data_IF_526054375672
#
_entry.id   IF_526054375672
#
_cell.length_a   1.000
_cell.length_b   1.000
_cell.length_c   1.000
_cell.angle_alpha   90.00
_cell.angle_beta   90.00
_cell.angle_gamma   90.00
#
_symmetry.space_group_name_H-M   'P 1'
#
loop_
_entity.id
_entity.type
_entity.pdbx_description
1 polymer ?
#
# COMPACT_ATOMS: atom_id res chain seq x y z
N UNK A 1 10.56 -10.35 -27.50
CA UNK A 1 8.81 -10.01 -28.11
C UNK A 1 8.20 -10.71 -26.95
N UNK A 2 7.24 -10.04 -25.77
CA UNK A 2 6.97 -10.19 -24.49
C UNK A 2 5.49 -10.12 -25.25
N UNK A 3 4.75 -10.20 -25.34
CA UNK A 3 3.07 -10.40 -25.44
C UNK A 3 2.24 -10.71 -24.59
N UNK A 4 1.31 -9.82 -24.24
CA UNK A 4 0.45 -9.63 -23.97
C UNK A 4 0.18 -9.71 -21.97
N UNK A 5 0.50 -8.32 -21.96
CA UNK A 5 -0.25 -7.67 -20.26
C UNK A 5 -1.66 -7.43 -20.75
N UNK A 6 -2.49 -8.25 -20.44
CA UNK A 6 -4.23 -7.98 -20.13
C UNK A 6 -4.47 -6.64 -19.86
N UNK A 7 -5.36 -5.61 -20.20
CA UNK A 7 -6.12 -4.79 -20.94
C UNK A 7 -6.43 -4.59 -19.06
N UNK A 8 -5.74 -3.37 -18.07
CA UNK A 8 -6.23 -3.10 -16.85
C UNK A 8 -7.35 -3.12 -16.67
N UNK A 9 -8.19 -4.05 -15.62
CA UNK A 9 -8.78 -4.33 -15.39
C UNK A 9 -9.71 -3.57 -14.67
N UNK A 10 -10.25 -2.25 -14.88
CA UNK A 10 -11.04 -1.00 -13.89
C UNK A 10 -11.83 -1.44 -12.91
N UNK A 11 -10.95 -1.98 -11.87
CA UNK A 11 -11.86 -2.04 -10.36
C UNK A 11 -12.52 -0.74 -10.19
N UNK A 12 -13.64 -1.01 -9.91
CA UNK A 12 -14.78 -0.08 -9.62
C UNK A 12 -14.65 0.62 -8.40
N UNK A 13 -14.15 1.39 -7.67
CA UNK A 13 -13.50 2.28 -6.42
C UNK A 13 -13.97 1.83 -5.62
N UNK A 14 -15.78 2.01 -5.25
CA UNK A 14 -16.75 1.55 -4.82
C UNK A 14 -16.51 -0.11 -4.44
N UNK A 15 -16.12 -0.45 -5.03
CA UNK A 15 -16.13 -2.39 -4.90
C UNK A 15 -14.85 -2.87 -3.78
N UNK A 16 -13.72 -1.99 -3.93
CA UNK A 16 -12.72 -2.65 -3.38
C UNK A 16 -13.09 -1.88 -1.71
N UNK A 17 -13.61 -0.68 -1.74
CA UNK A 17 -14.24 -0.46 0.10
C UNK A 17 -14.48 -1.55 0.75
N UNK A 18 -15.79 -1.85 0.12
CA UNK A 18 -16.74 -3.05 0.15
C UNK A 18 -15.71 -3.97 0.71
N UNK A 19 -14.53 -4.35 0.35
CA UNK A 19 -14.06 -5.75 1.55
C UNK A 19 -13.81 -5.45 2.56
N UNK A 20 -13.71 -3.92 3.04
CA UNK A 20 -13.46 -3.69 4.80
C UNK A 20 -14.26 -4.21 5.52
N UNK A 21 -15.83 -4.14 4.89
CA UNK A 21 -16.42 -4.85 5.81
C UNK A 21 -16.93 -5.95 6.27
N UNK A 22 -16.35 -7.11 5.21
CA UNK A 22 -15.69 -8.27 5.99
C UNK A 22 -14.37 -8.51 5.27
N UNK A 23 -13.22 -8.16 6.15
CA UNK A 23 -11.95 -8.12 5.83
C UNK A 23 -11.21 -9.55 5.92
N UNK A 24 -10.91 -9.72 4.54
CA UNK A 24 -10.50 -10.90 4.22
C UNK A 24 -8.60 -10.91 3.72
N UNK A 25 -8.61 -9.77 3.81
CA UNK A 25 -6.97 -9.20 2.69
C UNK A 25 -5.96 -10.05 3.05
N UNK A 26 -5.73 -10.41 4.05
CA UNK A 26 -4.73 -11.44 4.20
C UNK A 26 -5.21 -12.78 5.16
N UNK A 27 -4.15 -13.47 4.82
CA UNK A 27 -4.16 -15.42 5.49
C UNK A 27 -4.91 -15.17 7.14
N UNK A 28 -4.73 -13.76 8.10
CA UNK A 28 -5.83 -13.92 9.30
C UNK A 28 -7.12 -14.13 8.88
N UNK A 29 -7.71 -13.32 7.69
CA UNK A 29 -9.32 -13.75 7.48
C UNK A 29 -10.40 -13.58 8.40
N UNK A 30 -9.63 -12.09 9.46
CA UNK A 30 -10.39 -12.07 10.92
C UNK A 30 -11.82 -11.73 11.01
N UNK A 31 -12.51 -11.28 9.23
CA UNK A 31 -14.05 -10.52 8.88
C UNK A 31 -14.70 -10.24 9.60
N UNK A 32 -13.12 -8.82 10.34
CA UNK A 32 -13.74 -7.38 11.16
C UNK A 32 -14.68 -7.08 10.11
N UNK A 33 -15.79 -5.88 9.97
CA UNK A 33 -15.80 -4.66 9.58
C UNK A 33 -15.34 -3.77 9.92
N UNK A 34 -14.34 -3.01 8.76
CA UNK A 34 -13.37 -1.84 9.39
C UNK A 34 -13.96 -0.32 8.92
N UNK A 35 -15.08 -0.61 8.40
CA UNK A 35 -15.54 0.53 7.72
C UNK A 35 -17.26 1.32 9.31
N UNK A 36 -17.17 0.10 9.75
CA UNK A 36 -18.25 0.36 11.28
C UNK A 36 -16.78 0.45 12.47
N UNK A 37 -16.05 0.41 12.04
CA UNK A 37 -15.30 0.90 13.16
C UNK A 37 -14.17 -0.47 13.48
N UNK A 38 -14.21 -1.50 13.24
CA UNK A 38 -13.92 -2.87 13.53
C UNK A 38 -12.76 -2.80 13.29
N UNK A 39 -11.56 -3.83 14.32
CA UNK A 39 -9.80 -3.87 13.91
C UNK A 39 -9.81 -5.07 14.21
N UNK A 40 -8.96 -5.57 13.54
CA UNK A 40 -8.73 -7.04 13.08
C UNK A 40 -7.18 -7.20 14.00
N UNK A 41 -6.88 -8.57 13.93
CA UNK A 41 -5.05 -8.66 14.41
C UNK A 41 -4.35 -7.37 14.20
N UNK A 42 -4.18 -7.17 12.80
CA UNK A 42 -3.43 -6.21 12.45
C UNK A 42 -3.70 -4.58 12.79
N UNK A 43 -4.66 -3.99 13.50
CA UNK A 43 -5.08 -2.80 14.22
C UNK A 43 -5.34 -1.84 13.11
N UNK A 44 -5.15 -2.09 11.99
CA UNK A 44 -5.78 -1.13 10.61
C UNK A 44 -7.32 -1.18 10.66
N UNK A 45 -7.64 0.32 11.30
CA UNK A 45 -8.82 0.96 10.31
C UNK A 45 -9.34 0.69 9.31
N UNK A 46 -10.23 2.49 8.86
CA UNK A 46 -10.82 2.06 7.52
C UNK A 46 -9.69 2.85 6.74
N UNK A 47 -9.28 3.83 7.35
CA UNK A 47 -8.48 5.09 6.80
C UNK A 47 -6.71 4.37 6.27
N UNK A 48 -6.10 4.38 5.75
CA UNK A 48 -5.03 3.86 5.44
C UNK A 48 -4.01 5.16 6.54
N UNK A 49 -3.72 4.43 7.28
CA UNK A 49 -2.72 5.11 8.34
C UNK A 49 -1.18 5.08 8.11
N UNK A 50 -0.10 6.31 8.05
CA UNK A 50 0.66 5.88 7.32
C UNK A 50 1.58 6.97 8.33
N UNK A 51 2.95 6.38 8.49
CA UNK A 51 3.58 6.50 9.34
C UNK A 51 4.69 7.71 8.66
N UNK A 52 5.48 7.62 7.87
CA UNK A 52 6.38 8.25 6.97
C UNK A 52 6.02 8.30 5.79
N UNK A 53 6.72 9.04 4.79
CA UNK A 53 6.79 9.04 3.52
C UNK A 53 7.93 10.19 3.52
N UNK A 54 9.11 9.80 2.53
CA UNK A 54 10.13 9.93 2.54
C UNK A 54 10.94 9.59 1.10
N UNK A 55 12.14 10.36 0.36
CA UNK A 55 13.02 9.08 -0.50
C UNK A 55 13.80 8.76 0.38
N UNK A 56 13.90 7.54 0.28
CA UNK A 56 15.03 6.59 0.84
C UNK A 56 16.19 6.23 0.06
N UNK A 57 17.31 6.42 0.55
CA UNK A 57 18.16 6.01 -0.45
C UNK A 57 19.07 4.63 -0.16
N UNK A 58 18.80 3.69 0.83
CA UNK A 58 19.43 2.39 1.28
C UNK A 58 18.13 0.77 0.98
N UNK A 59 16.99 1.27 -0.12
CA UNK A 59 16.96 0.39 -0.78
C UNK A 59 18.00 -0.82 -1.80
N UNK A 60 17.18 -1.41 -2.06
CA UNK A 60 17.68 -2.09 -3.05
C UNK A 60 18.24 -1.52 -4.42
N UNK A 61 19.95 -1.21 -4.95
CA UNK A 61 20.72 -0.78 -6.29
C UNK A 61 19.46 -0.23 -7.16
N UNK A 62 18.70 -0.84 -7.46
CA UNK A 62 17.20 -1.18 -8.58
C UNK A 62 16.24 -0.21 -8.24
N UNK A 63 16.14 -0.18 -7.20
CA UNK A 63 14.84 0.90 -6.59
C UNK A 63 15.09 2.57 -6.29
N UNK A 64 16.49 2.73 -5.96
CA UNK A 64 16.58 4.16 -5.85
C UNK A 64 17.25 4.99 -6.94
N UNK A 65 17.54 4.89 -8.04
CA UNK A 65 17.93 5.65 -9.02
C UNK A 65 18.69 6.82 -8.42
N UNK A 66 19.02 7.80 -8.66
CA UNK A 66 19.81 8.67 -8.76
C UNK A 66 19.53 9.76 -6.92
N UNK A 67 17.97 9.71 -6.98
CA UNK A 67 17.79 10.62 -5.71
C UNK A 67 16.50 9.59 -4.60
N UNK A 68 17.07 8.01 -4.80
CA UNK A 68 16.25 6.96 -3.71
C UNK A 68 14.68 6.68 -4.30
N UNK A 69 14.29 5.54 -3.29
CA UNK A 69 12.83 5.20 -3.55
C UNK A 69 11.89 6.18 -2.46
N UNK A 70 11.04 6.64 -3.65
CA UNK A 70 9.54 7.14 -2.83
C UNK A 70 9.41 6.25 -1.89
N UNK A 71 9.39 6.02 -0.47
CA UNK A 71 9.05 4.89 0.23
C UNK A 71 7.83 5.92 1.13
N UNK A 72 6.67 5.08 1.08
CA UNK A 72 5.48 5.06 1.74
C UNK A 72 5.59 3.94 3.12
N UNK A 73 5.66 4.15 4.61
CA UNK A 73 5.70 3.62 5.92
C UNK A 73 4.56 3.22 5.83
N UNK A 74 3.62 2.33 5.38
CA UNK A 74 2.65 1.97 6.82
C UNK A 74 2.33 1.55 7.83
N UNK A 75 1.70 2.33 8.75
CA UNK A 75 1.73 1.65 10.18
C UNK A 75 0.56 0.82 9.93
N UNK A 76 1.02 -0.41 11.46
CA UNK A 76 0.30 -1.71 11.57
C UNK A 76 0.89 -2.72 10.78
N UNK A 77 0.60 -3.85 11.54
CA UNK A 77 1.35 -4.75 10.28
C UNK A 77 -0.39 -6.33 10.69
N UNK A 78 0.47 -6.99 9.59
CA UNK A 78 -0.29 -8.90 9.76
C UNK A 78 0.38 -9.35 9.78
N UNK A 79 1.56 -9.13 10.20
CA UNK A 79 2.64 -10.54 10.56
C UNK A 79 3.31 -10.31 12.62
N UNK A 80 3.29 -8.25 12.61
CA UNK A 80 3.56 -8.24 14.21
C UNK A 80 4.96 -9.24 14.45
N UNK A 81 5.72 -9.39 14.05
CA UNK A 81 7.02 -10.01 13.76
C UNK A 81 7.56 -8.93 15.54
N UNK A 82 8.12 -10.40 16.31
CA UNK A 82 8.46 -10.10 18.16
C UNK A 82 9.99 -9.23 17.65
N UNK A 83 10.20 -9.25 16.89
CA UNK A 83 12.03 -8.77 16.55
C UNK A 83 11.87 -7.40 15.71
N UNK A 84 10.59 -6.91 14.99
CA UNK A 84 10.17 -5.94 14.06
C UNK A 84 11.33 -4.65 14.44
N UNK A 85 12.17 -4.74 13.61
CA UNK A 85 13.03 -2.90 13.52
C UNK A 85 12.01 -1.58 13.77
N UNK A 86 10.76 -1.67 12.95
CA UNK A 86 10.25 -0.68 13.00
C UNK A 86 8.72 -0.54 13.77
N UNK A 87 8.77 -1.06 14.82
CA UNK A 87 7.71 -1.83 15.76
C UNK A 87 6.95 -0.69 16.49
N UNK A 88 7.42 0.64 16.62
CA UNK A 88 6.56 1.84 17.00
C UNK A 88 5.33 1.39 15.70
N UNK A 89 5.70 1.70 14.43
CA UNK A 89 5.56 1.81 13.63
C UNK A 89 4.22 0.49 13.03
N UNK A 90 4.59 -0.49 13.38
CA UNK A 90 3.71 -2.22 12.82
C UNK A 90 2.92 -2.44 14.00
N UNK A 91 3.37 -2.16 15.35
CA UNK A 91 3.02 -2.52 16.32
C UNK A 91 2.01 -1.54 17.35
N UNK A 92 2.44 -0.61 17.43
CA UNK A 92 2.17 0.80 18.40
C UNK A 92 1.04 1.31 17.18
N UNK A 93 1.09 1.28 15.88
CA UNK A 93 0.35 2.10 14.88
C UNK A 93 0.54 3.69 15.06
N UNK A 94 2.17 3.90 15.18
CA UNK A 94 2.51 5.24 14.68
C UNK A 94 2.04 5.78 13.69
N UNK A 95 1.48 6.73 13.36
CA UNK A 95 1.26 7.49 11.84
C UNK A 95 -0.03 7.98 11.65
N UNK A 96 -0.32 8.97 11.20
CA UNK A 96 -1.50 9.74 10.57
C UNK A 96 -2.26 9.01 9.50
N UNK A 97 -4.18 8.85 9.69
CA UNK A 97 -5.20 8.26 8.65
C UNK A 97 -4.85 9.08 7.91
N UNK A 98 -4.82 8.83 6.72
CA UNK A 98 -5.22 9.42 5.25
C UNK A 98 -6.20 9.18 4.15
N UNK A 99 -6.65 9.93 3.62
CA UNK A 99 -7.88 9.33 2.75
C UNK A 99 -7.18 9.31 1.71
N UNK A 100 -7.90 8.50 0.56
CA UNK A 100 -7.45 8.28 -0.52
C UNK A 100 -6.37 9.50 -1.43
N UNK A 101 -7.70 10.51 -1.51
CA UNK A 101 -7.13 11.84 -2.05
C UNK A 101 -5.38 12.43 -1.27
N UNK A 102 -5.61 12.33 -0.22
CA UNK A 102 -4.33 12.61 0.65
C UNK A 102 -2.71 11.35 -0.02
N UNK A 103 -3.32 10.18 0.00
CA UNK A 103 -2.36 9.00 -0.43
C UNK A 103 -2.05 9.32 -1.77
N UNK A 104 -2.92 9.62 -2.51
CA UNK A 104 -2.71 9.69 -4.24
C UNK A 104 -1.82 11.19 -4.20
N UNK A 105 -1.47 12.36 -3.40
CA UNK A 105 -1.21 13.36 -3.48
C UNK A 105 -0.13 13.00 -2.75
N UNK A 106 0.38 12.17 -1.67
CA UNK A 106 1.84 12.08 -1.12
C UNK A 106 2.66 11.50 -2.21
N UNK A 107 1.63 10.63 -2.91
CA UNK A 107 2.69 9.25 -3.90
C UNK A 107 3.11 10.53 -5.28
N UNK A 108 2.05 11.20 -5.95
CA UNK A 108 2.48 12.48 -7.07
C UNK A 108 4.29 13.72 -5.98
N UNK A 109 3.66 13.54 -4.53
CA UNK A 109 4.40 14.97 -4.12
C UNK A 109 6.22 14.11 -4.44
N UNK A 110 6.32 12.36 -4.02
CA UNK A 110 7.19 11.79 -4.09
C UNK A 110 7.87 12.22 -5.65
N UNK A 111 7.35 11.61 -6.38
CA UNK A 111 7.56 12.09 -7.87
C UNK A 111 8.08 13.38 -7.97
N UNK A 112 7.70 14.40 -7.82
CA UNK A 112 7.89 15.47 -7.48
C UNK A 112 8.93 15.63 -7.29
N UNK A 113 9.67 15.41 -6.26
CA UNK A 113 10.87 15.37 -5.52
C UNK A 113 11.97 14.24 -6.22
N UNK A 114 11.90 13.78 -7.21
CA UNK A 114 12.52 12.54 -8.36
C UNK A 114 12.94 11.40 -7.33
N UNK A 115 11.97 10.39 -7.04
CA UNK A 115 11.91 9.21 -6.58
C UNK A 115 11.87 8.49 -7.68
N UNK A 116 12.67 7.75 -7.81
CA UNK A 116 13.22 6.51 -8.78
C UNK A 116 12.11 5.42 -9.21
N UNK A 117 10.83 5.32 -8.04
CA UNK A 117 9.84 4.33 -7.79
C UNK A 117 9.44 4.99 -6.73
N UNK A 118 8.17 4.22 -6.43
CA UNK A 118 7.01 4.10 -5.25
C UNK A 118 7.07 2.67 -4.75
N UNK A 119 7.97 2.80 -3.65
CA UNK A 119 8.04 1.78 -2.47
C UNK A 119 7.13 2.08 -1.52
N UNK A 120 5.69 1.00 -1.25
CA UNK A 120 4.80 0.93 -0.51
C UNK A 120 5.63 -0.05 0.63
N UNK A 121 6.06 0.26 1.54
CA UNK A 121 6.06 -1.08 2.36
C UNK A 121 5.07 -1.01 3.45
N UNK A 122 4.91 -2.53 3.37
CA UNK A 122 3.97 -3.33 4.52
C UNK A 122 2.53 -2.83 4.44
N UNK A 123 2.35 -2.74 2.64
CA UNK A 123 0.89 -2.05 2.24
C UNK A 123 -0.26 -3.28 2.25
N UNK A 124 -0.21 -4.60 2.99
CA UNK A 124 -1.04 -5.90 2.36
C UNK A 124 -2.52 -5.17 2.70
N UNK A 125 -2.63 -4.84 4.41
CA UNK A 125 -3.34 -4.49 5.07
C UNK A 125 -4.78 -3.13 4.59
N UNK A 126 -3.95 -2.55 3.74
CA UNK A 126 -4.37 -1.01 2.92
C UNK A 126 -4.92 -1.38 1.37
N UNK A 127 -4.22 -2.72 0.97
CA UNK A 127 -4.84 -2.85 0.00
C UNK A 127 -5.76 -1.97 -0.89
N UNK A 128 -7.08 -1.94 -0.64
CA UNK A 128 -8.12 -1.56 -0.93
C UNK A 128 -7.81 0.09 -1.64
N UNK A 129 -6.90 0.86 -0.26
CA UNK A 129 -6.96 2.41 0.19
C UNK A 129 -6.06 2.87 -1.16
N UNK A 130 -5.12 1.58 -1.15
CA UNK A 130 -3.57 1.64 -1.96
C UNK A 130 -4.12 1.58 -3.10
N UNK A 131 -5.19 0.99 -3.55
CA UNK A 131 -5.14 0.65 -5.49
C UNK A 131 -6.05 2.00 -5.23
N UNK A 132 -7.08 2.58 -4.67
CA UNK A 132 -7.53 3.67 -5.49
C UNK A 132 -7.17 5.08 -5.50
N UNK A 133 -5.84 5.40 -4.20
CA UNK A 133 -4.95 6.13 -4.10
C UNK A 133 -3.74 5.96 -5.62
N UNK A 134 -4.05 5.30 -6.10
CA UNK A 134 -2.83 4.27 -7.47
C UNK A 134 -3.55 4.61 -8.66
N UNK A 135 -5.01 5.04 -8.46
CA UNK A 135 -5.79 4.68 -10.04
C UNK A 135 -6.09 6.29 -9.72
N UNK A 136 -5.97 6.86 -9.04
CA UNK A 136 -6.16 8.22 -9.05
C UNK A 136 -4.91 9.38 -9.09
N UNK A 137 -3.86 8.81 -8.62
CA UNK A 137 -2.69 9.29 -8.85
C UNK A 137 -2.10 9.01 -10.16
N UNK A 138 -2.75 7.99 -10.49
CA UNK A 138 -2.09 7.47 -12.24
C UNK A 138 -3.14 8.93 -13.13
N UNK A 139 -4.48 8.97 -12.74
CA UNK A 139 -5.23 9.85 -13.55
C UNK A 139 -4.33 11.48 -12.90
N UNK A 140 -4.10 11.85 -12.54
CA UNK A 140 -3.50 12.86 -11.83
C UNK A 140 -2.24 13.28 -12.12
N UNK A 141 -1.15 11.82 -13.46
CA UNK A 141 0.23 12.18 -13.64
C UNK A 141 1.17 11.16 -13.18
N UNK A 142 0.92 10.34 -12.19
CA UNK A 142 1.98 9.34 -11.62
C UNK A 142 2.56 8.46 -12.59
N UNK A 143 3.26 8.21 -12.59
CA UNK A 143 4.58 7.35 -13.85
C UNK A 143 5.64 6.68 -13.09
N UNK A 144 5.86 7.01 -11.88
CA UNK A 144 6.74 6.07 -11.35
C UNK A 144 6.23 4.48 -11.41
N UNK A 145 7.27 3.40 -10.95
CA UNK A 145 7.10 1.99 -11.30
C UNK A 145 6.67 1.89 -10.05
N UNK A 146 5.90 1.28 -9.48
CA UNK A 146 5.29 0.87 -8.05
C UNK A 146 5.80 -0.42 -7.43
N UNK A 147 6.36 -0.24 -6.46
CA UNK A 147 6.82 -1.25 -5.85
C UNK A 147 6.22 -1.89 -4.51
N UNK A 148 5.70 -3.36 -4.22
CA UNK A 148 5.10 -3.48 -3.59
C UNK A 148 5.90 -4.34 -1.84
N UNK A 149 6.13 -4.10 -1.02
CA UNK A 149 7.13 -4.62 -0.18
C UNK A 149 6.37 -5.15 0.73
N UNK A 150 6.65 -6.46 0.34
CA UNK A 150 5.91 -6.88 1.79
C UNK A 150 6.49 -8.24 2.38
N UNK A 151 6.04 -8.14 3.76
CA UNK A 151 6.47 -9.60 4.31
C UNK A 151 6.79 -10.73 3.71
N UNK A 152 5.35 -11.35 2.35
CA UNK A 152 5.18 -12.32 2.40
C UNK A 152 4.07 -13.16 2.83
N UNK A 153 3.18 -12.37 3.76
CA UNK A 153 2.17 -13.23 4.35
C UNK A 153 1.17 -12.61 3.64
N UNK A 154 0.91 -13.41 2.37
CA UNK A 154 -0.52 -12.45 1.44
C UNK A 154 -1.64 -13.63 1.23
N UNK A 155 -2.74 -13.25 0.81
CA UNK A 155 -3.53 -14.58 -0.01
C UNK A 155 -3.51 -14.09 -1.38
N UNK A 156 -4.09 -15.52 -1.76
CA UNK A 156 -3.61 -15.52 -3.63
C UNK A 156 -4.75 -14.71 -4.35
N UNK A 157 -5.71 -14.05 -3.41
CA UNK A 157 -6.83 -13.30 -4.20
C UNK A 157 -6.20 -11.64 -3.90
N UNK A 158 -5.36 -11.46 -3.02
CA UNK A 158 -5.11 -10.20 -2.28
C UNK A 158 -4.09 -10.05 -3.58
N UNK A 159 -2.95 -10.83 -4.20
CA UNK A 159 -1.90 -10.25 -5.16
C UNK A 159 -2.69 -10.59 -6.08
N UNK A 160 -3.93 -11.22 -6.55
CA UNK A 160 -4.16 -11.18 -7.86
C UNK A 160 -5.01 -9.59 -8.14
N UNK A 161 -5.56 -8.86 -7.15
CA UNK A 161 -6.16 -7.21 -7.26
C UNK A 161 -4.95 -6.47 -7.53
N UNK A 162 -3.96 -7.07 -7.18
CA UNK A 162 -2.42 -5.90 -7.76
C UNK A 162 -1.94 -6.09 -9.22
N UNK A 163 -2.73 -7.15 -9.61
CA UNK A 163 -2.08 -6.92 -11.19
C UNK A 163 -2.74 -6.14 -11.86
N UNK A 164 -1.21 -5.30 -12.93
CA UNK A 164 -1.69 -3.93 -13.32
C UNK A 164 -1.25 -2.80 -12.48
N UNK A 165 -1.15 -2.86 -11.52
CA UNK A 165 -1.15 -2.01 -9.99
C UNK A 165 0.22 -1.90 -9.62
N UNK A 166 0.74 -3.00 -9.54
CA UNK A 166 2.02 -2.98 -9.38
C UNK A 166 2.84 -2.94 -10.13
N UNK A 167 3.90 -3.18 -10.59
CA UNK A 167 5.60 -3.30 -11.01
C UNK A 167 6.39 -5.03 -10.77
#
# INVERSE_FOLDING_TARGET
SIKGWGKPQTYKEKRLIDLLKHCTLCPRRCGVDRTAGGRGFCGAGRLARVARTMLHTWEEPCLVGAHGAGAVFFAHCTLRCVYCQNYEISHEGHGREMTEEELAAAFLSLQAQGAATLDLVTPTHYTPQILNSLARARSDGLTLPVVWNTGGYETEENIARLTGAVD
#
